data_IF_871831614020
#
_entry.id   IF_871831614020
#
_cell.length_a   1.000
_cell.length_b   1.000
_cell.length_c   1.000
_cell.angle_alpha   90.00
_cell.angle_beta   90.00
_cell.angle_gamma   90.00
#
_symmetry.space_group_name_H-M   'P 1'
#
loop_
_entity.id
_entity.type
_entity.pdbx_description
1 polymer ?
#
# COMPACT_ATOMS: atom_id res chain seq x y z
N UNK A 1 5.43 -0.18 -22.97
CA UNK A 1 6.76 -1.07 -23.31
C UNK A 1 6.98 -1.51 -21.78
N UNK A 2 7.14 -3.32 -21.47
CA UNK A 2 7.37 -3.59 -20.33
C UNK A 2 8.49 -2.80 -19.54
N UNK A 3 8.24 -2.87 -18.26
CA UNK A 3 9.62 -1.94 -17.43
C UNK A 3 10.77 -2.95 -17.26
N UNK A 4 11.59 -2.26 -17.20
CA UNK A 4 13.57 -2.93 -16.90
C UNK A 4 13.32 -3.98 -16.62
N UNK A 5 12.43 -4.25 -15.58
CA UNK A 5 13.18 -5.20 -14.23
C UNK A 5 12.45 -6.84 -15.16
N UNK A 6 11.19 -6.33 -16.18
CA UNK A 6 10.47 -7.71 -16.67
C UNK A 6 11.49 -8.77 -17.43
N UNK A 7 12.52 -8.19 -17.89
CA UNK A 7 13.76 -8.99 -18.52
C UNK A 7 14.02 -10.02 -17.72
N UNK A 8 13.88 -9.43 -16.29
CA UNK A 8 14.84 -10.79 -15.13
C UNK A 8 14.00 -11.40 -14.88
N UNK A 9 12.23 -11.45 -14.90
CA UNK A 9 12.01 -12.06 -14.13
C UNK A 9 11.95 -13.59 -14.99
N UNK A 10 11.44 -14.98 -14.01
CA UNK A 10 11.36 -15.95 -14.67
C UNK A 10 9.78 -16.05 -15.45
N UNK A 11 10.13 -17.06 -15.83
CA UNK A 11 8.72 -17.43 -17.03
C UNK A 11 7.46 -17.50 -16.76
N UNK A 12 7.15 -17.94 -15.09
CA UNK A 12 6.32 -17.73 -14.18
C UNK A 12 6.14 -16.33 -14.06
N UNK A 13 6.92 -15.56 -13.47
CA UNK A 13 7.00 -14.48 -13.23
C UNK A 13 6.27 -13.41 -14.57
N UNK A 14 6.84 -13.76 -15.52
CA UNK A 14 6.41 -12.88 -16.77
C UNK A 14 4.99 -13.42 -17.12
N UNK A 15 4.80 -14.27 -17.14
CA UNK A 15 2.96 -14.69 -16.94
C UNK A 15 2.27 -13.76 -15.94
N UNK A 16 2.96 -13.76 -14.65
CA UNK A 16 1.66 -13.23 -13.74
C UNK A 16 1.72 -11.51 -13.64
N UNK A 17 2.86 -11.16 -14.75
CA UNK A 17 3.48 -9.44 -15.22
C UNK A 17 2.58 -9.62 -15.91
N UNK A 18 2.25 -10.05 -17.26
CA UNK A 18 1.31 -9.69 -18.18
C UNK A 18 -0.32 -10.34 -17.68
N UNK A 19 -0.68 -11.01 -16.78
CA UNK A 19 -2.32 -10.95 -16.33
C UNK A 19 -2.15 -10.23 -15.45
N UNK A 20 -1.15 -9.35 -14.98
CA UNK A 20 -1.70 -7.97 -14.66
C UNK A 20 -1.70 -6.81 -14.70
N UNK A 21 -1.06 -6.68 -16.09
CA UNK A 21 -0.68 -5.69 -17.37
C UNK A 21 -1.94 -5.73 -18.03
N UNK A 22 -2.90 -6.49 -18.28
CA UNK A 22 -3.71 -6.92 -19.12
C UNK A 22 -5.09 -5.94 -18.30
N UNK A 23 -5.06 -6.19 -16.92
CA UNK A 23 -6.33 -5.64 -16.47
C UNK A 23 -6.22 -3.66 -16.18
N UNK A 24 -6.95 -3.07 -16.78
CA UNK A 24 -6.34 -1.26 -16.43
C UNK A 24 -7.34 -0.98 -15.37
N UNK A 25 -8.16 -1.17 -15.22
CA UNK A 25 -9.54 -0.55 -15.00
C UNK A 25 -10.17 -1.50 -13.20
N UNK A 26 -10.67 -1.20 -12.02
CA UNK A 26 -11.40 -1.24 -11.36
C UNK A 26 -12.77 -0.59 -11.19
N UNK A 27 -14.20 -1.03 -11.61
CA UNK A 27 -15.52 -0.45 -11.05
C UNK A 27 -15.87 -0.51 -9.95
N UNK A 28 -16.14 0.55 -9.16
CA UNK A 28 -16.48 0.56 -7.95
C UNK A 28 -18.17 0.72 -7.76
N UNK A 29 -19.07 0.58 -8.88
CA UNK A 29 -20.38 0.86 -8.65
C UNK A 29 -20.26 2.69 -8.65
N UNK A 30 -21.91 2.60 -8.15
CA UNK A 30 -21.79 4.39 -7.44
C UNK A 30 -21.30 4.78 -6.78
N UNK A 31 -20.18 5.65 -7.32
CA UNK A 31 -19.07 6.13 -6.21
C UNK A 31 -19.61 7.07 -4.94
N UNK A 32 -20.44 7.54 -5.06
CA UNK A 32 -21.12 8.54 -4.23
C UNK A 32 -20.54 8.79 -2.63
N UNK A 33 -20.82 7.26 -2.10
CA UNK A 33 -20.49 7.06 -0.96
C UNK A 33 -18.59 6.97 -0.87
N UNK A 34 -18.39 6.40 -1.82
CA UNK A 34 -17.09 6.44 -1.46
C UNK A 34 -16.63 7.72 -1.58
N UNK A 35 -17.24 8.82 -2.57
CA UNK A 35 -16.40 9.89 -2.45
C UNK A 35 -16.81 11.08 -1.08
N UNK A 36 -17.84 10.86 -0.67
CA UNK A 36 -17.90 11.65 0.80
C UNK A 36 -16.99 10.85 1.83
N UNK A 37 -16.35 9.56 1.85
CA UNK A 37 -15.86 8.98 2.90
C UNK A 37 -14.06 9.54 2.33
N UNK A 38 -13.77 9.76 0.76
CA UNK A 38 -12.62 10.23 0.47
C UNK A 38 -12.64 12.06 1.14
N UNK A 39 -13.55 12.99 0.38
CA UNK A 39 -13.85 13.93 1.28
C UNK A 39 -13.82 13.97 2.76
N UNK A 40 -14.08 13.03 3.49
CA UNK A 40 -13.58 13.40 5.10
C UNK A 40 -12.34 12.91 5.78
N UNK A 41 -11.63 12.34 4.56
CA UNK A 41 -10.18 11.74 4.63
C UNK A 41 -9.62 13.31 4.14
N UNK A 42 -9.77 13.75 3.23
CA UNK A 42 -9.02 15.07 3.36
C UNK A 42 -9.09 16.03 4.15
N UNK A 43 -10.23 16.44 5.13
CA UNK A 43 -10.58 17.24 6.23
C UNK A 43 -9.82 16.85 7.28
N UNK A 44 -9.92 15.11 7.40
CA UNK A 44 -8.93 14.51 8.66
C UNK A 44 -7.63 15.11 8.41
N UNK A 45 -7.16 14.90 7.31
CA UNK A 45 -5.82 15.32 6.34
C UNK A 45 -5.31 16.66 6.87
N UNK A 46 -5.73 17.45 6.20
CA UNK A 46 -5.90 19.18 6.82
C UNK A 46 -5.68 19.53 7.78
N UNK A 47 -6.47 18.76 8.80
CA UNK A 47 -6.53 19.55 10.32
C UNK A 47 -5.22 18.50 11.13
N UNK A 48 -4.57 17.46 10.29
CA UNK A 48 -3.68 17.06 11.05
C UNK A 48 -3.08 16.14 12.37
N UNK A 49 -4.81 15.48 12.25
CA UNK A 49 -5.06 14.45 12.84
C UNK A 49 -5.05 12.84 13.15
N UNK A 50 -4.18 12.60 13.88
CA UNK A 50 -3.31 11.10 13.00
C UNK A 50 -4.64 10.21 13.47
N UNK A 51 -5.40 10.26 14.37
CA UNK A 51 -6.79 9.39 14.71
C UNK A 51 -8.02 9.10 13.55
N UNK A 52 -8.62 10.42 13.36
CA UNK A 52 -9.30 10.79 12.48
C UNK A 52 -8.95 10.25 11.12
N UNK A 53 -7.74 10.55 10.98
CA UNK A 53 -7.62 10.30 9.24
C UNK A 53 -7.24 8.50 9.42
N UNK A 54 -6.56 7.93 10.14
CA UNK A 54 -6.63 6.40 10.62
C UNK A 54 -7.72 5.61 10.53
N UNK A 55 -9.06 6.53 11.02
CA UNK A 55 -10.71 5.93 11.05
C UNK A 55 -10.76 6.74 9.83
N UNK A 56 -10.57 7.61 9.13
CA UNK A 56 -10.68 8.03 7.81
C UNK A 56 -10.65 7.11 6.17
N UNK A 57 -9.21 6.82 6.25
CA UNK A 57 -8.49 6.13 5.96
C UNK A 57 -9.45 4.19 5.83
N UNK A 58 -9.23 3.51 7.21
CA UNK A 58 -10.07 2.26 7.38
C UNK A 58 -11.62 2.21 6.80
N UNK A 59 -12.47 3.38 7.41
CA UNK A 59 -13.96 3.65 6.50
C UNK A 59 -13.95 3.78 4.78
N UNK A 60 -13.02 4.40 4.31
CA UNK A 60 -12.54 4.43 2.83
C UNK A 60 -12.31 3.03 2.41
N UNK A 61 -11.28 2.49 2.75
CA UNK A 61 -10.62 1.23 2.33
C UNK A 61 -12.01 -0.31 2.63
N UNK A 62 -13.20 0.44 4.04
CA UNK A 62 -13.75 -0.91 3.94
C UNK A 62 -15.07 -0.87 3.27
N UNK A 63 -15.38 0.53 2.58
CA UNK A 63 -16.18 0.86 1.53
C UNK A 63 -16.09 0.51 0.51
N UNK A 64 -14.13 0.56 -0.24
CA UNK A 64 -13.76 -0.23 -1.15
C UNK A 64 -14.11 -1.24 -1.35
N UNK A 65 -13.50 -2.49 -0.15
CA UNK A 65 -13.56 -3.40 -0.31
C UNK A 65 -14.98 -4.55 -0.07
N UNK A 66 -16.14 -3.64 0.45
CA UNK A 66 -17.59 -4.01 0.43
C UNK A 66 -18.09 -3.80 -1.11
N UNK A 67 -17.43 -2.67 -1.68
CA UNK A 67 -18.14 -2.53 -3.03
C UNK A 67 -17.60 -3.25 -4.14
N UNK A 68 -16.43 -3.64 -4.12
CA UNK A 68 -15.57 -4.92 -5.02
C UNK A 68 -16.12 -6.66 -4.15
N UNK A 69 -16.67 -6.44 -3.20
CA UNK A 69 -17.10 -7.57 -2.35
C UNK A 69 -15.98 -8.77 -2.24
N UNK A 70 -14.74 -8.02 -1.77
CA UNK A 70 -13.98 -8.75 -1.02
C UNK A 70 -13.08 -9.07 0.17
N UNK A 71 -13.06 -9.52 0.52
CA UNK A 71 -11.83 -9.51 2.10
C UNK A 71 -11.64 -8.19 2.75
N UNK A 72 -11.76 -8.12 3.75
CA UNK A 72 -11.43 -6.63 4.61
C UNK A 72 -10.26 -6.64 4.33
N UNK A 73 -9.19 -5.28 4.93
CA UNK A 73 -8.28 -4.95 5.21
C UNK A 73 -8.29 -4.51 6.43
N UNK A 74 -6.61 -3.86 7.24
CA UNK A 74 -6.84 -3.26 8.13
C UNK A 74 -6.02 -1.88 8.28
N UNK A 75 -6.33 -0.95 8.30
CA UNK A 75 -5.46 0.18 8.27
C UNK A 75 -4.58 0.97 9.61
N UNK A 76 -3.39 0.95 8.85
CA UNK A 76 -2.69 1.87 10.27
C UNK A 76 -1.98 3.01 9.69
N UNK A 77 -2.28 4.24 10.51
CA UNK A 77 -1.12 5.46 9.95
C UNK A 77 -0.90 5.90 11.13
N UNK A 78 0.83 6.19 10.27
CA UNK A 78 2.11 6.17 11.27
C UNK A 78 2.13 8.17 11.27
N UNK A 79 3.17 8.25 12.08
CA UNK A 79 3.19 10.06 12.06
C UNK A 79 4.44 10.07 11.20
N UNK A 80 5.54 9.06 11.32
CA UNK A 80 6.72 9.20 10.64
C UNK A 80 7.17 7.81 10.15
N UNK A 81 7.82 8.00 9.23
CA UNK A 81 8.32 6.93 7.77
C UNK A 81 9.58 6.36 8.72
N UNK A 82 9.77 5.17 8.52
CA UNK A 82 10.85 4.47 8.94
C UNK A 82 11.88 4.76 7.64
N UNK A 83 13.06 5.11 8.47
CA UNK A 83 14.07 5.06 7.39
C UNK A 83 14.88 3.67 6.97
N UNK A 84 14.35 3.61 5.21
CA UNK A 84 14.26 2.23 4.57
C UNK A 84 15.74 2.34 3.52
N UNK A 85 16.46 1.52 3.05
CA UNK A 85 18.09 1.97 2.88
C UNK A 85 17.46 1.01 1.37
N UNK A 86 16.64 0.40 1.29
CA UNK A 86 16.06 -0.53 0.08
C UNK A 86 14.82 -0.34 -0.92
N UNK A 87 14.63 1.23 -1.13
CA UNK A 87 13.82 2.33 -1.28
C UNK A 87 12.87 2.85 -1.05
N UNK A 88 12.38 3.94 -0.95
CA UNK A 88 11.02 4.70 -0.39
C UNK A 88 9.91 3.85 -0.13
N UNK A 89 9.81 3.58 1.06
CA UNK A 89 8.09 3.31 1.22
C UNK A 89 6.96 4.20 1.07
N UNK A 90 6.43 4.32 0.04
CA UNK A 90 5.44 5.36 0.21
C UNK A 90 4.31 4.57 0.96
N UNK A 91 3.81 3.35 1.05
CA UNK A 91 2.90 2.87 1.72
C UNK A 91 3.55 1.41 1.92
N UNK A 92 2.68 0.47 3.24
CA UNK A 92 3.26 -0.96 3.04
C UNK A 92 1.76 -1.53 2.85
N UNK A 93 1.91 -2.60 2.39
CA UNK A 93 0.85 -4.27 2.59
C UNK A 93 1.39 -5.39 3.02
N UNK A 94 1.27 -5.36 4.20
CA UNK A 94 1.64 -6.92 4.56
C UNK A 94 0.29 -7.83 4.95
N UNK A 95 1.01 -9.09 4.37
CA UNK A 95 -0.09 -10.20 4.24
C UNK A 95 0.79 -11.24 4.69
N UNK A 96 0.06 -11.92 6.29
CA UNK A 96 0.59 -13.01 6.83
C UNK A 96 -0.75 -13.98 6.67
N UNK A 97 -0.43 -15.54 6.42
CA UNK A 97 -0.93 -16.32 6.74
C UNK A 97 -2.00 -16.67 7.70
N UNK A 98 -3.17 -16.42 7.65
CA UNK A 98 -4.51 -16.70 8.62
C UNK A 98 -4.68 -15.48 9.38
N UNK A 99 -3.94 -14.23 8.82
CA UNK A 99 -4.22 -12.84 9.58
C UNK A 99 -5.07 -12.16 8.35
N UNK A 100 -5.73 -11.01 9.17
CA UNK A 100 -5.93 -9.96 8.32
C UNK A 100 -4.92 -8.93 7.46
N UNK A 101 -5.23 -8.78 6.38
CA UNK A 101 -3.78 -7.97 5.94
C UNK A 101 -3.98 -6.70 6.33
N UNK A 102 -2.73 -6.10 6.68
CA UNK A 102 -2.60 -4.70 6.96
C UNK A 102 -2.06 -3.28 6.36
N UNK A 103 -2.58 -2.89 5.80
CA UNK A 103 -2.25 -1.20 5.12
C UNK A 103 -1.64 -0.27 6.32
N UNK A 104 -0.04 0.02 6.11
CA UNK A 104 0.09 0.88 6.52
C UNK A 104 0.86 2.29 5.88
N UNK A 105 0.64 3.47 6.27
CA UNK A 105 0.67 4.66 5.53
C UNK A 105 1.25 5.88 6.37
N UNK A 106 1.60 6.62 6.02
CA UNK A 106 2.05 7.88 6.86
C UNK A 106 1.52 9.23 6.53
N UNK A 107 1.11 9.98 7.59
CA UNK A 107 0.51 11.05 6.99
C UNK A 107 1.90 12.44 7.50
N UNK A 108 2.52 12.53 7.36
CA UNK A 108 3.91 13.37 7.62
C UNK A 108 4.87 13.05 6.80
N UNK A 109 5.63 14.30 5.87
CA UNK A 109 6.82 14.44 5.22
C UNK A 109 7.85 13.56 6.15
N UNK A 110 8.65 13.04 5.83
CA UNK A 110 10.01 12.49 6.54
C UNK A 110 11.00 13.81 6.53
N UNK A 111 11.20 14.63 6.03
CA UNK A 111 12.24 15.79 5.87
C UNK A 111 12.04 16.91 6.83
N UNK A 112 10.45 17.17 6.69
CA UNK A 112 9.82 18.40 7.62
C UNK A 112 8.86 18.16 8.41
N UNK A 113 8.25 17.05 8.88
CA UNK A 113 6.97 16.98 9.69
C UNK A 113 5.72 17.18 8.97
N UNK A 114 6.00 17.80 8.07
CA UNK A 114 4.59 18.29 7.32
C UNK A 114 3.68 17.41 7.15
N UNK A 115 2.06 17.33 6.93
CA UNK A 115 0.86 16.83 6.53
C UNK A 115 1.31 16.90 5.26
N UNK A 116 1.27 15.34 4.37
CA UNK A 116 1.08 15.21 2.72
C UNK A 116 -0.04 15.43 2.31
N UNK A 117 0.09 16.43 1.14
CA UNK A 117 -1.32 16.81 0.23
C UNK A 117 -1.93 15.74 0.40
N UNK A 118 -3.24 15.73 0.26
CA UNK A 118 -4.64 14.82 0.37
C UNK A 118 -4.14 14.02 -0.78
N UNK A 119 -4.18 14.36 -2.47
CA UNK A 119 -3.67 13.38 -3.48
C UNK A 119 -3.07 12.78 -3.53
N UNK A 120 -1.27 13.09 -3.10
CA UNK A 120 -0.41 12.60 -2.91
C UNK A 120 -0.58 11.22 -1.58
N UNK A 121 -1.36 11.97 -0.36
CA UNK A 121 -1.94 10.79 0.22
C UNK A 121 -2.39 9.77 -0.55
N UNK A 122 -3.89 10.25 -0.57
CA UNK A 122 -4.47 9.52 -1.42
C UNK A 122 -4.28 8.57 -2.06
N UNK A 123 -3.03 8.70 -3.33
CA UNK A 123 -2.74 7.99 -4.24
C UNK A 123 -1.80 7.00 -3.24
N UNK A 124 -0.91 7.07 -2.67
CA UNK A 124 -0.39 5.94 -1.78
C UNK A 124 -1.12 5.59 -0.80
N UNK A 125 -2.27 5.62 -0.32
CA UNK A 125 -3.56 4.77 -0.12
C UNK A 125 -3.83 4.01 -0.86
N UNK A 126 -4.39 4.34 -1.98
CA UNK A 126 -5.09 3.26 -3.50
C UNK A 126 -4.09 2.45 -3.41
N UNK A 127 -2.70 2.97 -4.03
CA UNK A 127 -1.86 1.75 -4.27
C UNK A 127 -1.57 0.42 -3.48
N UNK A 128 -1.45 0.98 -2.01
CA UNK A 128 -1.38 -0.49 -1.14
C UNK A 128 -2.84 -1.23 -1.09
N UNK A 129 -3.78 -0.44 -1.41
CA UNK A 129 -4.93 -0.81 -1.53
C UNK A 129 -5.25 -1.95 -3.20
N UNK A 130 -4.70 -1.39 -4.20
CA UNK A 130 -4.51 -2.22 -5.56
C UNK A 130 -3.63 -3.73 -4.98
N UNK A 131 -2.59 -3.16 -4.20
CA UNK A 131 -2.25 -4.66 -3.79
C UNK A 131 -3.00 -5.50 -2.96
N UNK A 132 -3.90 -5.14 -2.68
CA UNK A 132 -4.85 -5.73 -1.75
C UNK A 132 -5.94 -6.53 -2.49
N UNK A 133 -6.01 -5.79 -3.46
CA UNK A 133 -7.16 -6.16 -5.03
C UNK A 133 -6.52 -6.90 -5.58
N UNK A 134 -5.21 -6.92 -6.16
CA UNK A 134 -4.44 -7.77 -6.80
C UNK A 134 -4.78 -9.36 -6.16
N UNK A 135 -4.63 -9.38 -4.72
CA UNK A 135 -5.02 -10.83 -4.31
C UNK A 135 -6.33 -11.15 -4.03
N UNK A 136 -7.04 -9.94 -3.35
CA UNK A 136 -8.44 -10.64 -3.25
C UNK A 136 -8.95 -10.72 -4.43
N UNK A 137 -9.23 -9.50 -5.23
CA UNK A 137 -10.27 -9.65 -6.47
C UNK A 137 -9.30 -10.48 -7.99
N UNK A 138 -8.57 -10.22 -8.28
CA UNK A 138 -8.05 -10.36 -9.31
C UNK A 138 -7.31 -12.03 -8.57
N UNK A 139 -7.18 -12.49 -8.04
CA UNK A 139 -6.55 -13.91 -7.58
C UNK A 139 -5.11 -14.18 -8.16
N UNK A 140 -4.45 -13.03 -8.13
CA UNK A 140 -3.12 -12.82 -9.22
C UNK A 140 -1.94 -13.73 -7.85
N UNK A 141 -1.14 -14.36 -8.06
CA UNK A 141 -0.35 -15.17 -6.94
C UNK A 141 0.81 -14.20 -6.24
N UNK A 142 1.04 -12.94 -6.99
CA UNK A 142 2.14 -11.92 -6.70
C UNK A 142 1.36 -10.72 -7.31
N UNK A 143 1.64 -9.60 -6.67
CA UNK A 143 1.42 -8.04 -6.87
C UNK A 143 2.22 -7.28 -7.71
N UNK A 144 3.43 -7.49 -8.68
CA UNK A 144 4.00 -6.75 -9.89
C UNK A 144 3.19 -5.61 -10.13
N UNK A 145 4.32 -4.54 -9.79
CA UNK A 145 3.99 -2.96 -10.09
C UNK A 145 3.82 -3.08 -11.60
N UNK A 146 3.05 -3.34 -12.60
CA UNK A 146 2.93 -3.38 -14.16
C UNK A 146 1.89 -1.77 -14.45
N UNK A 147 2.43 -1.52 -15.76
CA UNK A 147 1.62 -0.49 -16.15
C UNK A 147 -0.28 -0.37 -16.21
N UNK A 148 -0.65 -1.72 -16.03
CA UNK A 148 -1.73 -2.36 -15.98
C UNK A 148 -2.50 -1.97 -14.26
N UNK A 149 -0.90 -2.37 -13.32
CA UNK A 149 -1.39 -1.69 -11.93
C UNK A 149 -1.61 -0.24 -11.78
N UNK A 150 -0.79 0.16 -12.25
CA UNK A 150 -0.71 1.79 -12.33
C UNK A 150 -2.17 3.12 -12.82
N UNK A 151 -2.56 1.76 -13.83
CA UNK A 151 -3.72 2.37 -14.45
C UNK A 151 -4.94 1.65 -13.56
N UNK A 152 -5.17 0.85 -12.96
CA UNK A 152 -5.95 0.59 -11.54
C UNK A 152 -5.86 1.30 -10.48
N UNK A 153 -5.16 1.52 -10.09
CA UNK A 153 -4.80 2.96 -9.07
C UNK A 153 -5.51 4.34 -9.81
N UNK A 154 -4.95 4.45 -10.87
CA UNK A 154 -5.57 5.79 -11.37
C UNK A 154 -6.98 5.68 -11.78
N UNK A 155 -7.59 4.51 -12.17
CA UNK A 155 -9.03 4.30 -12.21
C UNK A 155 -10.08 4.53 -11.05
N UNK A 156 -8.95 3.79 -9.92
CA UNK A 156 -10.18 3.90 -8.67
C UNK A 156 -10.04 5.46 -8.33
N UNK A 157 -8.60 6.07 -8.30
CA UNK A 157 -8.66 7.65 -8.28
C UNK A 157 -9.35 8.67 -8.51
N UNK A 158 -9.33 8.43 -10.14
CA UNK A 158 -10.71 9.45 -10.90
C UNK A 158 -11.95 9.12 -10.40
N UNK A 159 -12.67 7.88 -9.94
CA UNK A 159 -13.48 7.70 -9.39
C UNK A 159 -14.17 8.50 -8.16
N UNK A 160 -12.87 8.39 -6.95
CA UNK A 160 -13.10 9.16 -6.21
C UNK A 160 -12.98 10.42 -6.17
N UNK A 161 -11.90 10.81 -6.65
CA UNK A 161 -12.13 12.41 -6.86
C UNK A 161 -11.67 12.82 -8.28
N UNK A 162 -13.77 13.67 -8.24
CA UNK A 162 -14.15 14.11 -10.32
C UNK A 162 -13.13 15.37 -10.24
N UNK A 163 -12.68 15.46 -11.83
CA UNK A 163 -11.95 16.32 -12.62
C UNK A 163 -12.31 17.81 -11.97
N UNK A 164 -13.65 17.98 -11.58
CA UNK A 164 -14.24 19.41 -10.83
C UNK A 164 -12.98 20.06 -9.77
N UNK A 165 -12.94 18.68 -8.92
CA UNK A 165 -12.12 19.06 -7.88
C UNK A 165 -10.35 19.28 -8.25
N UNK A 166 -9.81 18.95 -9.56
CA UNK A 166 -8.80 19.30 -10.15
C UNK A 166 -8.64 20.61 -10.26
N UNK A 167 -9.40 21.21 -10.64
CA UNK A 167 -9.28 22.77 -11.20
C UNK A 167 -8.77 23.80 -9.68
N UNK A 168 -9.59 23.23 -8.68
CA UNK A 168 -9.96 23.88 -7.46
C UNK A 168 -8.30 23.87 -7.05
N UNK A 169 -8.06 22.74 -7.16
CA UNK A 169 -6.19 22.42 -6.34
C UNK A 169 -5.27 23.18 -7.39
N UNK A 170 -5.59 23.44 -8.20
CA UNK A 170 -4.95 23.99 -9.58
C UNK A 170 -4.98 25.46 -9.24
N UNK A 171 -5.96 26.28 -9.05
CA UNK A 171 -6.20 27.46 -8.71
C UNK A 171 -5.83 27.50 -6.95
N UNK A 172 -5.98 26.93 -5.82
CA UNK A 172 -5.59 26.97 -4.56
C UNK A 172 -3.84 27.18 -4.56
N UNK A 173 -3.05 26.30 -5.61
CA UNK A 173 -1.71 26.40 -5.17
C UNK A 173 -1.48 27.84 -5.94
N UNK A 174 -2.06 28.37 -7.37
CA UNK A 174 -1.36 30.05 -7.62
C UNK A 174 -1.67 31.19 -6.44
N UNK A 175 -2.40 30.24 -5.42
CA UNK A 175 -2.80 31.95 -4.75
C UNK A 175 -1.87 31.88 -3.34
N UNK A 176 -0.59 30.89 -2.98
CA UNK A 176 -0.16 30.52 -2.12
C UNK A 176 1.49 30.54 -2.26
N UNK A 177 1.86 31.16 -3.42
CA UNK A 177 3.20 31.22 -3.93
C UNK A 177 4.23 32.65 -3.26
N UNK A 178 4.71 32.41 -2.00
CA UNK A 178 5.56 32.80 -1.44
C UNK A 178 5.69 31.84 -0.11
N UNK A 179 6.71 31.82 -0.34
CA UNK A 179 7.30 30.28 0.89
C UNK A 179 6.74 29.05 1.80
N UNK A 180 6.34 28.45 0.42
CA UNK A 180 6.49 26.58 0.57
C UNK A 180 6.88 26.09 -0.71
N UNK A 181 7.54 26.29 -0.92
CA UNK A 181 8.14 25.28 -2.46
C UNK A 181 9.98 24.60 -2.02
N UNK A 182 9.32 23.24 -1.44
CA UNK A 182 9.99 21.96 -1.98
C UNK A 182 9.14 21.21 -3.18
N UNK A 183 9.89 21.19 -4.09
CA UNK A 183 8.76 20.47 -5.07
C UNK A 183 8.44 18.84 -4.32
N UNK A 184 7.06 18.73 -4.90
CA UNK A 184 6.71 17.24 -4.76
C UNK A 184 7.97 16.29 -5.06
N UNK A 185 8.29 15.06 -4.57
CA UNK A 185 9.59 14.51 -5.14
C UNK A 185 8.67 13.64 -5.96
N UNK A 186 8.91 13.26 -7.30
CA UNK A 186 8.20 13.05 -8.32
C UNK A 186 8.01 11.68 -8.08
N UNK A 187 6.68 11.27 -8.66
CA UNK A 187 6.26 9.46 -8.88
C UNK A 187 7.76 8.65 -9.14
N UNK A 188 7.84 7.20 -8.27
CA UNK A 188 8.68 7.03 -8.69
C UNK A 188 8.93 6.23 -10.02
N UNK A 189 10.36 6.81 -10.58
CA UNK A 189 10.77 6.65 -11.76
C UNK A 189 10.74 5.44 -12.12
N UNK A 190 10.24 4.98 -13.68
CA UNK A 190 10.40 4.06 -14.42
C UNK A 190 11.47 3.11 -13.50
N UNK A 191 12.62 2.84 -12.79
CA UNK A 191 13.81 2.45 -12.65
C UNK A 191 13.56 1.80 -11.38
N UNK A 192 12.45 2.68 -10.16
CA UNK A 192 12.72 1.82 -9.08
C UNK A 192 11.37 1.05 -8.45
N UNK A 193 10.40 0.09 -9.75
CA UNK A 193 9.38 -0.71 -10.07
C UNK A 193 10.06 -1.96 -9.30
N UNK A 194 11.34 -2.01 -8.37
CA UNK A 194 11.58 -3.55 -8.03
C UNK A 194 10.35 -4.69 -7.45
N UNK A 195 10.07 -5.77 -7.70
CA UNK A 195 9.52 -6.29 -7.22
C UNK A 195 9.32 -6.26 -5.32
N UNK A 196 8.84 -6.18 -4.64
CA UNK A 196 8.82 -6.68 -3.30
C UNK A 196 9.02 -8.37 -2.81
N UNK A 197 9.61 -8.66 -3.15
CA UNK A 197 9.48 -10.48 -2.78
C UNK A 197 8.13 -10.29 -1.97
N UNK A 198 7.47 -10.96 -2.02
CA UNK A 198 5.98 -11.64 -1.55
C UNK A 198 6.79 -12.52 -0.45
N UNK A 199 6.40 -12.24 0.95
CA UNK A 199 6.56 -12.37 2.42
C UNK A 199 7.37 -13.99 2.05
N UNK A 200 8.75 -13.98 2.47
CA UNK A 200 8.92 -15.26 2.49
C UNK A 200 8.35 -16.24 3.63
N UNK A 201 7.90 -17.34 2.98
CA UNK A 201 6.93 -18.35 4.18
C UNK A 201 8.10 -18.53 5.33
N UNK A 202 7.50 -18.55 6.02
CA UNK A 202 8.43 -18.51 7.39
C UNK A 202 9.52 -19.98 7.40
N UNK A 203 10.52 -20.00 7.68
CA UNK A 203 11.70 -20.80 7.68
C UNK A 203 10.94 -22.18 8.14
N UNK A 204 10.67 -23.31 8.00
CA UNK A 204 10.34 -24.18 9.26
C UNK A 204 11.31 -24.08 10.21
N UNK A 205 10.77 -23.69 11.73
CA UNK A 205 11.32 -23.70 12.65
C UNK A 205 12.07 -24.82 13.10
N UNK A 206 13.28 -24.61 13.95
CA UNK A 206 14.30 -25.71 13.85
C UNK A 206 14.15 -26.80 14.79
N UNK A 207 13.57 -27.97 14.77
CA UNK A 207 13.03 -29.35 15.75
C UNK A 207 13.87 -28.65 16.70
N UNK A 208 12.77 -28.44 18.17
CA UNK A 208 13.20 -28.56 18.93
C UNK A 208 13.46 -30.06 19.28
N UNK A 209 15.01 -29.96 19.32
CA UNK A 209 15.47 -31.87 20.39
C UNK A 209 15.07 -31.63 21.24
N UNK A 210 13.90 -32.51 21.78
CA UNK A 210 13.67 -33.17 22.60
C UNK A 210 14.86 -32.97 23.73
N UNK A 211 14.83 -32.28 25.14
CA UNK A 211 15.71 -32.55 26.25
C UNK A 211 15.71 -33.92 26.20
N UNK A 212 16.88 -34.40 26.31
CA UNK A 212 17.43 -36.07 27.02
C UNK A 212 17.62 -35.87 28.33
N UNK A 213 16.39 -36.20 28.93
CA UNK A 213 16.66 -37.02 30.77
C UNK A 213 18.02 -37.08 30.78
N UNK A 214 18.92 -36.53 31.86
CA UNK A 214 20.22 -36.48 32.35
C UNK A 214 19.81 -37.99 32.94
N UNK A 215 21.03 -39.16 32.03
CA UNK A 215 20.98 -40.58 33.08
C UNK A 215 21.90 -40.18 33.98
N UNK A 216 21.15 -40.49 35.23
CA UNK A 216 21.63 -41.05 36.59
C UNK A 216 23.04 -41.88 36.42
N UNK A 217 23.76 -41.53 36.81
CA UNK A 217 25.80 -42.05 36.97
C UNK A 217 25.31 -43.22 38.19
N UNK A 218 25.12 -44.00 38.01
CA UNK A 218 25.58 -44.99 39.17
C UNK A 218 26.94 -44.98 39.07
N UNK A 219 28.02 -44.93 39.78
CA UNK A 219 29.22 -45.62 40.08
C UNK A 219 28.91 -46.45 41.60
N UNK A 220 30.08 -47.47 41.07
CA UNK A 220 30.11 -48.44 42.17
C UNK A 220 31.17 -47.81 42.81
N UNK A 221 31.55 -47.49 44.22
CA UNK A 221 32.11 -47.72 45.89
C UNK A 221 33.44 -47.48 45.55
N UNK A 222 34.39 -46.76 46.22
CA UNK A 222 35.12 -47.33 47.06
C UNK A 222 35.50 -46.25 48.02
#
# INVERSE_FOLDING_TARGET
>A
MPFPYYRRLSRRGKEIYRRSDAITEVMLGPPDDLRIRASSLERALVAGDRIAVELACQALAAGLCAALRVGPVSIRVEAKRPRSHRGELHGLYVREERKRPVISVWMRTAAHRQVVAFRTFLRTLLHEVCHHLDYELLRLPDSLHTEGFFRRESSIMRQLVPAVAEEKDRAGREGNHEDASGPPEPAPTRDEAAPVPAAQPAAPEPRRRRPTRPRQLDLPWK
#
